data_IF_550211459369
#
_entry.id   IF_550211459369
#
_cell.length_a   1.000
_cell.length_b   1.000
_cell.length_c   1.000
_cell.angle_alpha   90.00
_cell.angle_beta   90.00
_cell.angle_gamma   90.00
#
_symmetry.space_group_name_H-M   'P 1'
#
loop_
_entity.id
_entity.type
_entity.pdbx_description
1 polymer ?
#
# COMPACT_ATOMS: atom_id res chain seq x y z
N UNK A 1 18.25 10.73 -19.12
CA UNK A 1 19.62 11.55 -18.33
C UNK A 1 19.63 10.69 -17.51
N UNK A 2 20.97 10.16 -17.73
CA UNK A 2 22.03 9.58 -16.82
C UNK A 2 22.04 10.52 -15.37
N UNK A 3 21.69 9.83 -14.17
CA UNK A 3 22.34 10.43 -12.96
C UNK A 3 23.85 10.48 -12.64
N UNK A 4 24.44 11.44 -11.87
CA UNK A 4 25.57 11.46 -11.62
C UNK A 4 26.42 10.61 -11.13
N UNK A 5 27.44 10.04 -11.29
CA UNK A 5 28.01 8.66 -10.55
C UNK A 5 28.11 9.14 -9.10
N UNK A 6 28.12 10.02 -8.41
CA UNK A 6 28.31 10.17 -6.86
C UNK A 6 26.75 9.81 -6.62
N UNK A 7 26.01 10.00 -7.23
CA UNK A 7 24.63 10.08 -7.03
C UNK A 7 24.26 8.43 -6.82
N UNK A 8 24.16 7.63 -7.71
CA UNK A 8 24.07 6.68 -8.27
C UNK A 8 24.68 5.32 -6.77
N UNK A 9 26.23 5.62 -6.31
CA UNK A 9 27.11 5.21 -5.72
C UNK A 9 26.39 5.43 -4.55
N UNK A 10 26.11 6.63 -3.90
CA UNK A 10 25.31 7.00 -2.89
C UNK A 10 24.03 6.61 -2.62
N UNK A 11 23.16 6.20 -3.41
CA UNK A 11 22.07 5.28 -3.60
C UNK A 11 22.30 3.87 -2.57
N UNK A 12 23.63 3.06 -3.79
CA UNK A 12 23.72 1.90 -3.70
C UNK A 12 24.35 1.89 -2.11
N UNK A 13 24.57 2.29 -1.58
CA UNK A 13 25.48 2.53 -0.60
C UNK A 13 23.91 2.62 0.66
N UNK A 14 23.47 3.52 0.44
CA UNK A 14 22.27 3.75 1.53
C UNK A 14 21.38 2.40 1.34
N UNK A 15 21.32 1.99 0.38
CA UNK A 15 20.21 0.76 0.30
C UNK A 15 20.83 -0.52 0.79
N UNK A 16 22.10 -0.96 0.67
CA UNK A 16 22.80 -1.70 1.09
C UNK A 16 23.22 -1.95 3.18
N UNK A 17 23.45 -0.20 3.19
CA UNK A 17 23.43 -0.09 4.83
C UNK A 17 21.94 0.11 5.40
N UNK A 18 20.88 -0.34 4.74
CA UNK A 18 19.46 -0.12 5.17
C UNK A 18 19.11 -2.11 4.67
N UNK A 19 20.06 -2.64 3.93
CA UNK A 19 19.96 -4.39 4.14
C UNK A 19 20.62 -4.63 5.20
N UNK A 20 21.70 -4.01 5.84
CA UNK A 20 22.21 -4.42 7.09
C UNK A 20 22.19 -3.96 8.39
N UNK A 21 21.17 -4.76 8.65
CA UNK A 21 20.10 -4.24 10.12
C UNK A 21 21.12 -4.37 10.79
N UNK A 22 21.28 -4.01 12.18
CA UNK A 22 21.41 -4.08 13.66
C UNK A 22 21.30 -5.96 13.66
N UNK A 23 19.91 -6.55 13.40
CA UNK A 23 19.47 -7.82 13.34
C UNK A 23 20.60 -9.00 12.43
N UNK A 24 21.19 -8.45 11.42
CA UNK A 24 22.09 -9.07 10.52
C UNK A 24 23.49 -9.42 11.49
N UNK A 25 23.79 -7.65 11.88
CA UNK A 25 25.38 -8.20 12.95
C UNK A 25 25.04 -8.90 14.11
N UNK A 26 24.09 -8.85 14.72
CA UNK A 26 23.58 -9.69 15.50
C UNK A 26 23.62 -11.04 15.53
N UNK A 27 22.85 -11.37 14.38
CA UNK A 27 23.05 -13.01 14.07
C UNK A 27 24.73 -13.36 13.57
N UNK A 28 25.22 -12.64 12.78
CA UNK A 28 26.13 -12.84 12.50
C UNK A 28 27.33 -12.99 13.58
N UNK A 29 27.17 -12.30 14.93
CA UNK A 29 27.91 -12.84 16.04
C UNK A 29 27.61 -14.08 16.56
N UNK A 30 26.22 -14.33 16.19
CA UNK A 30 25.63 -15.59 16.65
C UNK A 30 26.19 -16.83 16.21
N UNK A 31 26.50 -16.58 14.68
CA UNK A 31 26.67 -17.59 13.58
C UNK A 31 28.02 -17.96 14.15
N UNK A 32 28.93 -16.80 14.06
CA UNK A 32 30.75 -17.01 14.34
C UNK A 32 30.68 -17.68 16.12
N UNK A 33 30.06 -17.27 16.72
CA UNK A 33 29.72 -17.98 18.16
C UNK A 33 29.88 -19.36 17.83
N UNK A 34 28.63 -20.10 16.94
CA UNK A 34 28.58 -21.12 17.03
C UNK A 34 29.01 -21.99 16.75
N UNK A 35 30.24 -21.72 15.35
CA UNK A 35 31.42 -21.74 14.91
C UNK A 35 32.00 -22.02 15.61
N UNK A 36 32.49 -21.35 16.77
CA UNK A 36 34.10 -21.05 17.77
C UNK A 36 33.22 -22.09 18.83
N UNK A 37 32.26 -22.31 19.12
CA UNK A 37 31.70 -23.26 20.08
C UNK A 37 31.85 -25.06 19.55
N UNK A 38 31.24 -24.98 18.25
CA UNK A 38 31.82 -26.39 17.26
C UNK A 38 32.88 -26.40 17.29
N UNK A 39 34.47 -25.53 16.89
CA UNK A 39 35.46 -25.98 16.99
C UNK A 39 35.98 -26.33 18.48
N UNK A 40 35.92 -25.70 19.34
CA UNK A 40 35.96 -26.11 20.61
C UNK A 40 35.81 -27.39 21.21
N UNK A 41 33.92 -27.81 21.10
CA UNK A 41 33.78 -29.49 20.77
C UNK A 41 34.09 -30.51 20.35
N UNK A 42 34.78 -29.59 18.85
CA UNK A 42 35.37 -31.02 17.77
C UNK A 42 34.89 -31.60 17.00
N UNK A 43 32.62 -30.59 16.94
CA UNK A 43 31.72 -30.94 16.41
C UNK A 43 32.13 -30.60 14.87
N UNK A 44 32.09 -31.58 14.36
CA UNK A 44 31.67 -31.27 12.56
C UNK A 44 30.79 -32.70 12.05
N UNK A 45 30.28 -32.17 11.34
CA UNK A 45 28.95 -33.21 10.95
C UNK A 45 29.40 -32.77 9.02
N UNK A 46 28.92 -33.91 8.90
CA UNK A 46 28.40 -33.81 7.28
C UNK A 46 27.12 -33.91 6.56
N UNK A 47 26.23 -32.70 6.36
CA UNK A 47 24.89 -32.61 6.21
C UNK A 47 25.29 -32.61 4.64
N UNK A 48 24.04 -32.85 3.89
CA UNK A 48 24.04 -32.60 2.57
C UNK A 48 23.12 -30.95 2.75
N UNK A 49 23.91 -30.24 2.78
CA UNK A 49 23.39 -28.21 2.76
C UNK A 49 22.28 -28.48 1.56
N UNK A 50 21.82 -29.23 0.48
CA UNK A 50 21.03 -28.85 -0.33
C UNK A 50 19.79 -28.66 -0.12
N UNK A 51 19.47 -29.65 1.25
CA UNK A 51 18.14 -30.07 1.13
C UNK A 51 17.69 -28.43 2.14
N UNK A 52 18.48 -28.40 3.13
CA UNK A 52 18.38 -27.12 3.89
C UNK A 52 18.58 -25.90 3.02
N UNK A 53 19.04 -25.54 2.21
CA UNK A 53 19.63 -24.39 1.02
C UNK A 53 17.49 -24.83 0.23
N UNK A 54 17.34 -25.81 -0.37
CA UNK A 54 15.97 -25.82 -0.97
C UNK A 54 14.88 -25.19 -0.35
N UNK A 55 14.91 -25.74 0.86
CA UNK A 55 13.87 -25.52 1.75
C UNK A 55 13.59 -24.13 1.98
N UNK A 56 14.51 -23.36 2.74
CA UNK A 56 14.87 -22.10 3.25
C UNK A 56 14.58 -21.14 1.90
N UNK A 57 14.98 -21.21 0.78
CA UNK A 57 15.15 -20.31 -0.64
C UNK A 57 13.00 -20.54 -1.11
N UNK A 58 12.73 -21.75 -1.02
CA UNK A 58 11.44 -22.03 -1.14
C UNK A 58 10.73 -21.42 -0.40
N UNK A 59 10.79 -21.31 0.94
CA UNK A 59 9.84 -20.77 1.70
C UNK A 59 9.99 -18.88 1.98
N UNK A 60 11.16 -18.64 1.96
CA UNK A 60 11.34 -16.91 1.29
C UNK A 60 10.75 -16.45 0.08
N UNK A 61 11.08 -17.44 -0.90
CA UNK A 61 10.32 -16.68 -2.37
C UNK A 61 9.55 -16.86 -2.69
N UNK A 62 8.60 -17.63 -2.28
CA UNK A 62 7.27 -17.96 -1.70
C UNK A 62 6.76 -16.53 -0.94
N UNK A 63 7.10 -16.25 0.32
CA UNK A 63 6.75 -15.22 0.77
C UNK A 63 7.34 -13.80 0.24
N UNK A 64 8.18 -13.62 -0.52
CA UNK A 64 8.38 -12.36 -0.89
C UNK A 64 7.42 -12.00 -2.24
N UNK A 65 7.04 -13.37 -3.18
CA UNK A 65 6.25 -13.19 -4.15
C UNK A 65 4.82 -12.58 -4.06
N UNK A 66 4.44 -13.30 -2.61
CA UNK A 66 3.17 -12.68 -2.19
C UNK A 66 3.27 -11.50 -1.82
N UNK A 67 4.13 -10.68 -0.96
CA UNK A 67 4.48 -9.63 -1.17
C UNK A 67 4.31 -8.44 -1.44
N UNK A 68 5.33 -8.84 -2.96
CA UNK A 68 5.74 -8.64 -4.17
C UNK A 68 3.82 -8.13 -4.97
N UNK A 69 3.19 -9.65 -4.81
CA UNK A 69 1.98 -9.81 -5.96
C UNK A 69 0.70 -8.32 -4.94
N UNK A 70 0.90 -8.26 -3.82
CA UNK A 70 -0.03 -7.89 -3.05
C UNK A 70 0.58 -6.06 -3.11
N UNK A 71 1.69 -5.59 -3.41
CA UNK A 71 2.11 -4.33 -3.63
C UNK A 71 1.33 -4.15 -5.52
N UNK A 72 2.09 -5.24 -6.19
CA UNK A 72 1.28 -4.99 -7.72
C UNK A 72 -0.46 -4.60 -7.20
N UNK A 73 -1.20 -5.33 -6.64
CA UNK A 73 -2.52 -4.93 -6.59
C UNK A 73 -2.74 -3.45 -5.91
N UNK A 74 -2.20 -3.08 -4.88
CA UNK A 74 -2.31 -1.89 -3.95
C UNK A 74 -2.03 -1.14 -5.33
N UNK A 75 -1.40 -1.18 -6.36
CA UNK A 75 -0.78 0.00 -6.97
C UNK A 75 -2.19 0.10 -8.20
N UNK A 76 -2.79 -1.13 -8.66
CA UNK A 76 -3.42 -1.19 -9.90
C UNK A 76 -4.56 -0.71 -9.35
N UNK A 77 -4.95 -0.83 -7.84
CA UNK A 77 -6.12 -0.59 -7.47
C UNK A 77 -5.98 0.97 -7.24
N UNK A 78 -5.15 1.48 -6.94
CA UNK A 78 -4.67 3.12 -6.51
C UNK A 78 -4.99 3.34 -8.03
N UNK A 79 -4.46 3.17 -9.09
CA UNK A 79 -5.00 3.85 -10.29
C UNK A 79 -5.81 3.29 -11.00
N UNK A 80 -7.34 2.94 -10.36
CA UNK A 80 -8.30 2.62 -10.70
C UNK A 80 -9.21 3.30 -9.89
N UNK A 81 -8.96 3.76 -8.79
CA UNK A 81 -9.25 4.58 -7.72
C UNK A 81 -8.89 6.26 -8.61
N UNK A 82 -7.65 6.51 -8.78
CA UNK A 82 -7.66 7.74 -9.39
C UNK A 82 -8.17 8.01 -10.34
N UNK A 83 -8.78 6.76 -11.93
CA UNK A 83 -9.24 6.81 -12.79
C UNK A 83 -10.72 7.55 -12.60
N UNK A 84 -10.99 7.16 -11.35
CA UNK A 84 -12.68 6.73 -11.43
C UNK A 84 -13.04 8.21 -10.54
N UNK A 85 -12.16 8.86 -9.52
CA UNK A 85 -12.56 10.19 -9.28
C UNK A 85 -12.29 11.40 -10.22
N UNK A 86 -11.45 11.01 -11.05
CA UNK A 86 -10.99 11.93 -12.24
C UNK A 86 -12.13 12.10 -12.83
N UNK A 87 -12.53 11.29 -13.63
CA UNK A 87 -13.76 10.43 -14.54
C UNK A 87 -14.97 11.17 -13.83
N UNK A 88 -15.09 10.56 -12.58
CA UNK A 88 -16.40 11.61 -11.96
C UNK A 88 -16.30 13.18 -11.90
N UNK A 89 -15.21 13.46 -11.53
CA UNK A 89 -15.07 15.15 -11.60
C UNK A 89 -15.31 15.69 -12.81
N UNK A 90 -14.91 15.07 -13.95
CA UNK A 90 -15.27 15.30 -15.36
C UNK A 90 -16.30 15.46 -15.78
N UNK A 91 -17.48 14.69 -15.58
CA UNK A 91 -18.90 14.47 -15.25
C UNK A 91 -19.62 15.63 -14.60
N UNK A 92 -19.04 16.28 -13.12
CA UNK A 92 -19.79 17.17 -12.56
C UNK A 92 -19.42 18.28 -13.21
N UNK A 93 -18.37 18.63 -13.77
CA UNK A 93 -18.04 19.53 -14.68
C UNK A 93 -18.84 19.87 -16.02
N UNK A 94 -19.13 19.06 -16.77
CA UNK A 94 -18.86 18.80 -17.76
C UNK A 94 -20.71 18.58 -18.42
N UNK A 95 -21.42 18.31 -16.97
CA UNK A 95 -22.84 17.45 -17.20
C UNK A 95 -23.35 18.51 -16.39
N UNK A 96 -23.25 19.60 -15.94
CA UNK A 96 -23.62 21.00 -15.13
C UNK A 96 -24.40 21.42 -16.41
N UNK A 97 -25.75 21.34 -17.14
CA UNK A 97 -25.95 22.14 -17.94
C UNK A 97 -26.93 23.34 -17.31
N UNK A 98 -26.79 24.25 -17.94
CA UNK A 98 -27.52 25.72 -17.39
C UNK A 98 -27.74 26.13 -18.83
N UNK A 99 -28.71 27.25 -18.28
CA UNK A 99 -29.20 27.84 -19.65
C UNK A 99 -28.81 28.86 -20.41
N UNK A 100 -27.26 29.39 -19.93
CA UNK A 100 -26.46 29.90 -20.14
C UNK A 100 -25.03 29.32 -21.14
N UNK A 101 -25.35 27.27 -20.35
CA UNK A 101 -24.18 26.92 -21.29
C UNK A 101 -24.89 25.49 -21.75
N UNK A 102 -25.35 25.29 -22.79
CA UNK A 102 -26.11 24.32 -22.80
C UNK A 102 -25.26 22.89 -23.49
N UNK A 103 -24.11 22.71 -23.65
CA UNK A 103 -23.27 22.18 -23.33
C UNK A 103 -21.51 22.67 -22.67
N UNK A 104 -21.20 22.41 -21.61
CA UNK A 104 -20.03 22.85 -20.79
C UNK A 104 -18.72 22.24 -21.50
N UNK A 105 -18.25 22.69 -22.29
CA UNK A 105 -17.03 22.76 -22.56
C UNK A 105 -15.88 22.62 -21.57
N UNK A 106 -15.94 21.80 -20.61
CA UNK A 106 -15.08 21.88 -19.40
C UNK A 106 -14.82 23.24 -18.79
N UNK A 107 -15.66 23.79 -18.15
CA UNK A 107 -15.17 24.95 -17.08
C UNK A 107 -14.80 24.31 -15.97
N UNK A 108 -13.41 24.23 -15.54
CA UNK A 108 -13.53 23.84 -13.68
C UNK A 108 -13.94 25.63 -13.08
N UNK A 109 -14.31 26.95 -13.58
CA UNK A 109 -14.30 27.95 -12.87
C UNK A 109 -15.76 28.03 -12.30
N UNK A 110 -16.66 26.62 -12.47
CA UNK A 110 -18.40 26.93 -12.09
C UNK A 110 -17.43 26.71 -10.40
N UNK A 111 -18.81 26.97 -9.91
CA UNK A 111 -18.68 26.89 -8.41
C UNK A 111 -19.04 25.45 -8.27
N UNK A 112 -20.30 24.64 -9.24
CA UNK A 112 -20.52 23.48 -8.45
C UNK A 112 -19.18 22.54 -9.22
N UNK A 113 -18.07 22.91 -10.08
CA UNK A 113 -16.60 21.80 -10.44
C UNK A 113 -16.31 21.92 -9.14
N UNK A 114 -15.94 23.26 -8.71
CA UNK A 114 -15.30 23.66 -7.46
C UNK A 114 -15.75 23.12 -6.24
N UNK A 115 -17.03 23.08 -5.61
CA UNK A 115 -17.77 22.11 -5.04
C UNK A 115 -17.66 20.73 -4.57
N UNK A 116 -17.41 20.13 -6.40
CA UNK A 116 -17.06 18.58 -6.21
C UNK A 116 -15.78 18.26 -6.14
N UNK A 117 -14.74 19.36 -6.36
CA UNK A 117 -13.43 19.12 -6.67
C UNK A 117 -12.85 19.18 -5.22
N UNK A 118 -13.71 20.16 -4.13
CA UNK A 118 -13.36 19.82 -2.67
C UNK A 118 -13.75 18.83 -2.09
N UNK A 119 -15.10 18.26 -2.26
CA UNK A 119 -15.46 17.09 -1.99
C UNK A 119 -14.05 15.67 -2.10
N UNK A 120 -14.09 15.54 -3.56
CA UNK A 120 -12.88 14.96 -3.98
C UNK A 120 -11.28 15.20 -3.42
N UNK A 121 -10.88 16.45 -3.18
CA UNK A 121 -9.85 16.12 -2.45
C UNK A 121 -9.90 15.99 -0.88
N UNK A 122 -11.03 16.16 -0.46
CA UNK A 122 -11.15 15.71 1.49
C UNK A 122 -11.18 13.79 1.12
N UNK A 123 -12.04 13.83 0.30
CA UNK A 123 -12.06 12.15 0.35
C UNK A 123 -10.21 11.64 -0.05
N UNK A 124 -9.68 12.50 -1.00
CA UNK A 124 -8.40 11.55 -1.70
C UNK A 124 -7.24 11.91 0.04
N UNK A 125 -7.67 12.64 0.86
CA UNK A 125 -6.67 13.59 1.62
C UNK A 125 -7.00 12.51 2.80
N UNK A 126 -8.46 12.54 3.08
CA UNK A 126 -8.86 11.16 4.30
C UNK A 126 -8.33 10.35 3.94
N UNK A 127 -8.43 9.55 2.51
CA UNK A 127 -8.29 8.12 2.52
C UNK A 127 -6.82 7.75 2.35
N UNK A 128 -5.92 9.16 1.79
CA UNK A 128 -4.06 8.93 1.85
C UNK A 128 -4.18 8.86 3.66
N UNK A 129 -4.29 9.03 4.55
CA UNK A 129 -4.63 9.24 6.35
C UNK A 129 -4.76 8.34 6.73
N UNK A 130 -5.52 7.35 6.44
CA UNK A 130 -6.27 6.04 6.53
C UNK A 130 -4.78 5.35 6.00
N UNK A 131 -4.56 5.59 4.75
CA UNK A 131 -3.80 4.26 4.50
C UNK A 131 -2.15 4.35 4.70
N UNK A 132 -1.85 5.62 5.44
CA UNK A 132 -0.52 5.93 6.09
C UNK A 132 -0.54 5.41 7.54
N UNK A 133 -1.65 5.46 8.16
CA UNK A 133 -1.85 5.61 9.78
C UNK A 133 -1.28 4.04 9.71
N UNK A 134 -0.23 4.04 10.87
CA UNK A 134 0.14 3.13 11.58
C UNK A 134 -0.87 2.78 12.74
N UNK A 135 -1.59 1.22 12.51
CA UNK A 135 -2.79 1.24 13.45
C UNK A 135 -2.11 0.50 14.53
N UNK A 136 -0.68 -0.14 14.97
CA UNK A 136 -0.41 -0.47 15.93
C UNK A 136 -0.56 -1.96 16.02
N UNK A 137 -1.23 -2.62 15.22
CA UNK A 137 -1.45 -4.02 15.11
C UNK A 137 -0.79 -4.51 13.73
N UNK A 138 -0.78 -5.61 13.77
CA UNK A 138 -0.02 -6.29 12.30
C UNK A 138 -1.35 -6.33 11.11
N UNK A 139 -1.99 -7.17 12.05
CA UNK A 139 -3.23 -7.31 11.32
C UNK A 139 -4.62 -7.93 12.25
N UNK A 140 -5.96 -8.20 11.58
CA UNK A 140 -6.71 -8.54 12.13
C UNK A 140 -6.84 -9.76 12.89
N UNK A 141 -5.77 -10.71 12.41
CA UNK A 141 -5.68 -11.80 13.54
C UNK A 141 -5.02 -11.67 14.95
N UNK A 142 -4.30 -10.53 14.84
CA UNK A 142 -3.64 -10.08 16.62
C UNK A 142 -4.83 -9.16 17.36
N UNK A 143 -5.54 -8.17 16.61
CA UNK A 143 -6.62 -7.27 17.46
C UNK A 143 -7.88 -8.48 18.01
N UNK A 144 -7.79 -9.76 16.99
CA UNK A 144 -8.89 -10.96 17.43
C UNK A 144 -8.15 -11.18 18.69
N UNK A 145 -6.81 -11.85 18.61
CA UNK A 145 -6.18 -12.37 19.85
C UNK A 145 -5.36 -11.85 21.13
N UNK A 146 -5.87 -10.22 20.67
CA UNK A 146 -5.83 -9.42 21.88
C UNK A 146 -7.01 -9.28 22.63
N UNK A 147 -8.45 -9.63 21.47
CA UNK A 147 -9.74 -9.20 22.33
C UNK A 147 -9.65 -10.82 22.81
N UNK A 148 -9.19 -11.57 22.61
CA UNK A 148 -9.39 -12.84 23.46
C UNK A 148 -8.84 -13.44 24.49
N UNK A 149 -7.40 -12.87 24.40
CA UNK A 149 -6.16 -12.76 25.59
C UNK A 149 -6.76 -11.93 26.89
N UNK A 150 -7.67 -11.06 26.56
CA UNK A 150 -8.18 -10.47 27.91
C UNK A 150 -9.36 -11.09 28.31
N UNK A 151 -10.44 -11.76 27.44
CA UNK A 151 -10.86 -12.90 28.26
C UNK A 151 -10.42 -13.96 28.68
N UNK A 152 -9.86 -14.80 28.70
CA UNK A 152 -8.48 -15.46 28.88
C UNK A 152 -7.73 -14.98 30.27
N UNK A 153 -7.30 -13.57 30.30
CA UNK A 153 -6.60 -13.44 31.75
C UNK A 153 -7.88 -12.96 32.88
N UNK A 154 -8.75 -12.68 32.37
CA UNK A 154 -9.93 -12.85 33.46
C UNK A 154 -10.45 -14.18 33.78
N UNK A 155 -10.78 -14.75 32.80
CA UNK A 155 -10.28 -16.84 33.25
C UNK A 155 -9.52 -17.00 34.44
N UNK A 156 -8.42 -16.41 34.22
CA UNK A 156 -7.03 -17.44 35.24
C UNK A 156 -7.23 -16.65 36.02
N UNK A 157 -7.84 -15.25 36.81
CA UNK A 157 -7.99 -14.28 37.89
C UNK A 157 -9.32 -15.08 38.67
N UNK A 158 -9.74 -15.96 38.09
CA UNK A 158 -10.93 -16.62 39.36
C UNK A 158 -12.28 -16.18 39.03
N UNK A 159 -12.31 -15.86 38.00
CA UNK A 159 -13.72 -15.49 37.68
C UNK A 159 -14.39 -16.56 37.12
N UNK A 160 -14.58 -17.77 37.68
CA UNK A 160 -15.34 -19.16 37.23
C UNK A 160 -16.50 -19.05 36.94
N UNK A 161 -17.46 -17.89 36.25
CA UNK A 161 -18.62 -18.17 36.06
C UNK A 161 -18.95 -17.74 34.19
N UNK A 162 -19.23 -18.69 33.63
CA UNK A 162 -19.94 -18.56 32.32
C UNK A 162 -21.32 -17.60 32.10
N UNK A 163 -20.82 -17.11 33.21
CA UNK A 163 -22.28 -16.03 32.85
C UNK A 163 -21.80 -14.54 32.16
N UNK A 164 -22.53 -14.23 31.67
CA UNK A 164 -22.61 -13.22 30.57
C UNK A 164 -22.13 -12.34 30.94
N UNK A 165 -20.87 -11.55 30.68
CA UNK A 165 -19.56 -10.47 30.52
C UNK A 165 -19.72 -9.66 31.60
N UNK A 166 -19.59 -9.52 32.62
CA UNK A 166 -19.01 -8.82 34.05
C UNK A 166 -19.22 -7.03 33.24
N UNK A 167 -18.52 -7.07 31.77
CA UNK A 167 -18.83 -5.68 30.88
C UNK A 167 -19.71 -5.79 30.05
N UNK A 168 -20.80 -6.84 29.72
CA UNK A 168 -22.17 -6.88 28.94
C UNK A 168 -21.47 -7.10 27.86
N UNK A 169 -20.19 -6.68 27.20
CA UNK A 169 -20.02 -6.97 25.48
C UNK A 169 -19.26 -8.28 25.24
N UNK A 170 -19.66 -8.64 24.32
CA UNK A 170 -20.03 -9.86 23.48
C UNK A 170 -18.33 -9.49 22.68
N UNK A 171 -17.70 -10.90 22.49
CA UNK A 171 -16.54 -10.46 21.56
C UNK A 171 -16.50 -9.76 20.35
N UNK A 172 -17.40 -9.71 19.69
CA UNK A 172 -17.48 -8.90 18.44
C UNK A 172 -17.67 -7.65 18.77
N UNK A 173 -18.34 -6.99 20.02
CA UNK A 173 -18.17 -5.82 20.59
C UNK A 173 -16.79 -5.48 20.62
N UNK A 174 -15.80 -6.24 21.75
CA UNK A 174 -14.65 -5.93 21.88
C UNK A 174 -13.93 -5.77 20.65
N UNK A 175 -13.99 -6.52 19.97
CA UNK A 175 -12.90 -6.71 18.54
C UNK A 175 -13.43 -4.95 17.80
N UNK A 176 -15.01 -4.72 17.71
CA UNK A 176 -15.21 -3.45 17.11
C UNK A 176 -14.64 -2.64 17.94
N UNK A 177 -14.91 -2.57 19.10
CA UNK A 177 -14.10 -1.14 20.35
C UNK A 177 -12.82 -1.30 19.55
N UNK A 178 -12.28 -1.97 19.55
CA UNK A 178 -10.46 -2.10 19.63
C UNK A 178 -10.23 -1.44 18.43
N UNK A 179 -11.26 -1.67 16.88
CA UNK A 179 -11.11 -1.46 15.95
C UNK A 179 -11.71 0.00 16.04
N UNK A 180 -12.53 0.59 16.45
CA UNK A 180 -12.71 1.91 16.49
C UNK A 180 -12.14 2.98 17.16
N UNK A 181 -11.03 2.73 18.23
CA UNK A 181 -10.20 3.35 18.49
C UNK A 181 -8.88 3.53 18.11
N UNK A 182 -8.46 2.74 16.65
CA UNK A 182 -7.10 2.76 15.72
C UNK A 182 -7.40 4.32 15.49
N UNK A 183 -6.30 4.61 15.28
CA UNK A 183 -5.73 5.89 14.69
C UNK A 183 -6.49 6.08 13.62
N UNK A 184 -6.30 5.12 12.37
CA UNK A 184 -6.88 5.45 11.12
C UNK A 184 -8.53 5.40 11.07
N UNK A 185 -8.57 4.79 12.11
CA UNK A 185 -10.24 4.70 11.68
C UNK A 185 -11.40 6.00 11.88
N UNK A 186 -10.92 7.26 12.40
CA UNK A 186 -11.61 8.36 11.96
C UNK A 186 -11.40 9.31 10.78
N UNK A 187 -10.09 8.85 10.04
CA UNK A 187 -10.19 9.23 8.32
C UNK A 187 -10.73 8.35 7.43
N UNK A 188 -11.46 7.21 7.81
CA UNK A 188 -11.96 6.38 7.78
C UNK A 188 -13.38 6.91 7.29
N UNK A 189 -13.37 7.07 8.56
CA UNK A 189 -14.96 7.66 8.57
C UNK A 189 -15.38 8.99 7.72
N UNK A 190 -14.18 9.70 7.93
CA UNK A 190 -14.20 11.04 6.97
C UNK A 190 -14.26 10.83 5.22
N UNK A 191 -13.65 9.91 4.98
CA UNK A 191 -13.63 8.78 3.61
C UNK A 191 -15.26 8.60 3.05
N UNK A 192 -15.80 7.88 3.83
CA UNK A 192 -17.29 7.59 4.03
C UNK A 192 -18.20 8.82 4.08
N UNK A 193 -18.00 9.78 4.97
CA UNK A 193 -18.85 10.56 4.28
C UNK A 193 -18.64 11.42 3.21
N UNK A 194 -17.56 12.32 2.58
CA UNK A 194 -16.87 12.15 1.43
C UNK A 194 -17.84 11.56 0.44
N UNK A 195 -17.32 10.16 0.42
CA UNK A 195 -17.83 9.11 -0.53
C UNK A 195 -20.13 9.75 -0.12
N UNK A 196 -20.49 9.79 0.51
CA UNK A 196 -21.91 10.10 0.70
C UNK A 196 -22.39 11.06 0.26
N UNK A 197 -21.10 12.44 0.36
CA UNK A 197 -21.56 13.53 -0.08
C UNK A 197 -21.63 13.89 -1.26
N UNK A 198 -20.47 12.98 -2.59
CA UNK A 198 -20.21 13.05 -3.67
C UNK A 198 -21.96 11.69 -4.29
N UNK A 199 -22.37 11.08 -3.47
CA UNK A 199 -23.76 10.34 -3.95
C UNK A 199 -24.28 11.19 -3.84
N UNK A 200 -24.92 12.63 -2.94
CA UNK A 200 -25.87 13.38 -3.02
C UNK A 200 -25.64 14.47 -4.10
N UNK A 201 -24.38 14.91 -4.40
CA UNK A 201 -23.98 15.57 -5.45
C UNK A 201 -24.24 14.83 -6.65
N UNK A 202 -24.29 13.75 -7.18
CA UNK A 202 -24.49 12.79 -8.20
C UNK A 202 -26.09 12.86 -8.73
N UNK A 203 -27.03 12.86 -7.12
CA UNK A 203 -28.38 12.87 -7.33
C UNK A 203 -28.71 14.46 -8.07
N UNK A 204 -28.01 15.02 -7.01
CA UNK A 204 -28.57 16.82 -7.33
C UNK A 204 -28.06 17.41 -8.45
N UNK A 205 -27.18 16.42 -9.59
CA UNK A 205 -26.49 16.63 -10.90
C UNK A 205 -27.70 15.86 -11.73
N UNK A 206 -28.24 14.87 -11.65
CA UNK A 206 -29.93 14.94 -12.05
C UNK A 206 -30.61 15.97 -12.00
N UNK A 207 -31.04 15.91 -11.02
CA UNK A 207 -31.91 17.46 -11.02
C UNK A 207 -31.38 18.38 -11.78
N UNK A 208 -30.57 18.82 -11.63
CA UNK A 208 -29.98 20.05 -12.34
C UNK A 208 -30.48 20.04 -14.12
N UNK A 209 -29.69 18.54 -14.38
CA UNK A 209 -29.55 18.81 -15.50
C UNK A 209 -30.98 18.26 -16.60
N UNK A 210 -32.37 18.26 -15.89
CA UNK A 210 -33.54 18.56 -15.92
C UNK A 210 -34.10 16.92 -16.17
N UNK A 211 -33.58 16.04 -15.95
CA UNK A 211 -34.08 14.77 -15.84
C UNK A 211 -35.13 13.95 -15.18
N UNK A 212 -35.96 13.62 -15.34
CA UNK A 212 -37.21 12.86 -14.75
C UNK A 212 -36.95 11.50 -13.70
N UNK A 213 -36.14 11.28 -14.50
CA UNK A 213 -35.84 9.41 -13.69
C UNK A 213 -34.30 9.46 -13.37
N UNK A 214 -33.65 8.81 -12.17
CA UNK A 214 -32.66 8.23 -11.93
C UNK A 214 -31.97 7.50 -13.64
N UNK A 215 -31.11 7.77 -14.25
CA UNK A 215 -29.83 7.18 -15.02
C UNK A 215 -30.05 7.64 -16.63
N UNK A 216 -30.87 8.55 -16.60
CA UNK A 216 -31.01 9.23 -18.12
C UNK A 216 -29.82 10.42 -18.35
N UNK A 217 -29.58 10.55 -19.67
CA UNK A 217 -28.79 11.55 -20.17
C UNK A 217 -27.12 10.70 -19.59
N UNK A 218 -26.94 9.84 -19.11
CA UNK A 218 -25.62 9.42 -18.88
C UNK A 218 -25.43 9.17 -17.29
N UNK A 219 -26.28 9.83 -16.66
CA UNK A 219 -26.43 10.03 -15.02
C UNK A 219 -25.83 8.33 -14.31
N UNK A 220 -26.74 7.39 -15.71
CA UNK A 220 -26.24 5.81 -14.77
C UNK A 220 -24.82 5.57 -14.51
N UNK A 221 -23.98 6.15 -16.08
CA UNK A 221 -22.53 6.34 -15.46
C UNK A 221 -21.75 7.00 -14.16
N UNK A 222 -22.64 8.20 -14.06
CA UNK A 222 -22.21 8.79 -12.70
C UNK A 222 -22.20 7.76 -11.17
N UNK A 223 -23.30 7.18 -11.22
CA UNK A 223 -23.56 5.88 -10.22
C UNK A 223 -22.41 5.00 -10.40
N UNK A 224 -22.31 4.67 -11.31
CA UNK A 224 -21.54 3.78 -11.74
C UNK A 224 -19.85 3.84 -11.65
N UNK A 225 -18.96 5.07 -11.61
CA UNK A 225 -18.09 5.05 -11.46
C UNK A 225 -17.75 5.69 -10.15
N UNK A 226 -19.41 6.14 -9.28
CA UNK A 226 -19.45 6.22 -7.45
C UNK A 226 -19.19 4.71 -7.03
N UNK A 227 -19.76 3.77 -7.85
CA UNK A 227 -19.32 2.15 -7.05
C UNK A 227 -18.37 1.80 -7.79
N UNK A 228 -17.58 2.44 -8.21
CA UNK A 228 -16.09 1.74 -8.95
C UNK A 228 -15.53 2.46 -7.85
N UNK A 229 -15.58 3.67 -7.53
CA UNK A 229 -14.42 4.45 -6.65
C UNK A 229 -14.56 3.82 -5.06
N UNK A 230 -16.06 3.73 -4.58
CA UNK A 230 -16.16 2.84 -3.28
C UNK A 230 -15.53 1.20 -3.34
N UNK A 231 -15.52 0.56 -4.63
CA UNK A 231 -15.28 -0.65 -4.74
C UNK A 231 -13.57 -0.53 -4.51
N UNK A 232 -12.45 0.46 -4.95
CA UNK A 232 -11.44 0.21 -5.16
C UNK A 232 -11.32 1.20 -3.39
N UNK A 233 -11.76 1.84 -3.02
CA UNK A 233 -11.50 2.35 -1.75
C UNK A 233 -11.58 1.13 -0.54
N UNK A 234 -12.52 -0.13 -0.39
CA UNK A 234 -13.06 -0.88 -0.24
C UNK A 234 -11.50 -2.15 -0.06
N UNK A 235 -11.50 -2.27 -1.55
CA UNK A 235 -10.54 -2.84 -1.85
C UNK A 235 -8.92 -2.08 -1.55
N UNK A 236 -8.44 -1.26 -1.34
CA UNK A 236 -7.43 -0.48 -0.59
C UNK A 236 -7.30 -0.96 1.17
N UNK A 237 -8.79 -0.96 1.82
CA UNK A 237 -8.54 -1.11 2.96
C UNK A 237 -8.22 -2.20 3.02
N UNK A 238 -8.96 -3.22 2.26
CA UNK A 238 -8.82 -4.82 2.29
C UNK A 238 -6.96 -5.17 2.32
N UNK A 239 -6.59 -4.69 1.63
CA UNK A 239 -5.20 -4.85 1.17
C UNK A 239 -4.39 -4.38 1.80
N UNK A 240 -4.88 -3.24 3.05
CA UNK A 240 -4.43 -2.61 4.17
C UNK A 240 -4.32 -3.59 5.39
N UNK A 241 -5.47 -3.72 5.58
CA UNK A 241 -6.03 -4.94 6.91
C UNK A 241 -5.84 -6.31 6.76
N UNK A 242 -5.45 -6.95 5.32
CA UNK A 242 -5.21 -8.19 5.37
C UNK A 242 -4.14 -8.16 4.63
N UNK A 243 -2.72 -8.65 5.79
CA UNK A 243 -1.11 -8.89 5.50
C UNK A 243 -1.30 -10.14 4.81
N UNK A 244 0.06 -10.58 4.79
CA UNK A 244 0.67 -11.51 4.58
C UNK A 244 0.32 -12.57 6.40
N UNK A 245 0.28 -13.78 6.31
CA UNK A 245 -0.13 -14.51 7.29
C UNK A 245 1.22 -14.64 8.26
N UNK A 246 0.64 -13.55 9.60
CA UNK A 246 1.99 -13.47 10.41
C UNK A 246 2.54 -14.82 11.07
N UNK A 247 1.93 -15.72 10.89
CA UNK A 247 2.86 -17.11 11.18
C UNK A 247 3.52 -17.28 10.11
N UNK A 248 3.49 -17.20 8.86
CA UNK A 248 4.46 -17.55 8.53
C UNK A 248 5.36 -17.09 7.99
N UNK A 249 5.20 -15.43 8.37
CA UNK A 249 6.44 -14.54 8.07
C UNK A 249 7.50 -15.18 9.83
N UNK A 250 7.07 -14.77 10.90
CA UNK A 250 7.43 -15.56 11.88
C UNK A 250 8.34 -16.91 11.57
N UNK A 251 7.37 -17.62 11.29
CA UNK A 251 8.32 -19.19 11.00
C UNK A 251 9.47 -19.17 10.36
N UNK A 252 9.50 -18.54 8.93
CA UNK A 252 10.63 -18.14 8.68
C UNK A 252 11.55 -17.74 9.33
N UNK A 253 11.32 -16.42 9.85
CA UNK A 253 12.40 -15.55 10.82
C UNK A 253 12.82 -16.94 11.57
N UNK A 254 12.52 -17.62 12.57
CA UNK A 254 12.51 -18.61 13.43
C UNK A 254 13.34 -19.32 12.56
N UNK A 255 12.86 -19.84 11.61
CA UNK A 255 13.59 -21.11 10.74
C UNK A 255 15.21 -20.82 10.46
N UNK A 256 15.33 -19.48 9.89
CA UNK A 256 16.60 -18.73 9.44
C UNK A 256 17.50 -18.64 10.80
N UNK A 257 16.69 -18.16 11.99
CA UNK A 257 17.98 -18.17 13.38
C UNK A 257 18.16 -18.95 13.84
N UNK A 258 16.85 -20.45 14.20
CA UNK A 258 17.88 -21.93 14.62
C UNK A 258 18.32 -22.72 13.35
N UNK A 259 18.51 -22.50 11.92
CA UNK A 259 19.13 -22.87 11.48
C UNK A 259 21.13 -22.32 11.00
N UNK A 260 20.95 -21.05 10.89
CA UNK A 260 22.08 -20.71 11.47
C UNK A 260 22.83 -21.40 12.61
N UNK A 261 22.52 -21.70 13.99
CA UNK A 261 23.25 -22.67 14.66
C UNK A 261 23.46 -23.88 14.24
N UNK A 262 22.05 -24.64 14.15
CA UNK A 262 22.45 -26.18 13.03
C UNK A 262 23.12 -25.81 12.34
N UNK A 263 23.82 -24.79 11.40
CA UNK A 263 24.48 -25.21 10.36
C UNK A 263 26.21 -25.06 11.07
N UNK A 264 26.38 -24.70 11.65
CA UNK A 264 27.96 -24.12 12.20
C UNK A 264 28.72 -25.51 12.30
N UNK A 265 27.99 -26.61 12.50
CA UNK A 265 29.16 -28.14 12.57
C UNK A 265 29.25 -28.29 11.09
N UNK A 266 28.47 -27.90 10.34
CA UNK A 266 28.87 -28.29 8.93
C UNK A 266 30.15 -27.24 8.49
N UNK A 267 29.85 -25.95 8.61
CA UNK A 267 31.11 -25.06 8.02
C UNK A 267 32.22 -25.12 8.18
N UNK A 268 32.22 -25.80 10.01
CA UNK A 268 33.25 -26.45 10.18
C UNK A 268 33.91 -27.94 9.11
N UNK A 269 32.92 -28.61 8.87
CA UNK A 269 33.60 -29.63 8.58
C UNK A 269 33.81 -29.56 6.95
N UNK A 270 33.16 -28.11 6.53
CA UNK A 270 33.60 -28.10 4.96
C UNK A 270 34.38 -27.16 4.58
N UNK A 271 34.61 -26.29 5.76
CA UNK A 271 35.87 -25.00 5.38
C UNK A 271 37.17 -25.39 6.77
N UNK A 272 37.73 -26.99 6.13
CA UNK A 272 38.75 -27.72 6.74
C UNK A 272 40.01 -26.74 6.23
N UNK A 273 40.67 -26.29 6.58
CA UNK A 273 42.18 -25.60 5.71
C UNK A 273 43.16 -26.73 5.89
N UNK A 274 43.93 -26.49 5.14
CA UNK A 274 45.17 -27.60 4.82
C UNK A 274 45.96 -27.93 5.95
N UNK A 275 46.97 -28.90 6.56
CA UNK A 275 47.49 -28.41 7.43
C UNK A 275 48.86 -27.73 7.77
N UNK A 276 48.95 -26.98 6.60
CA UNK A 276 50.15 -25.88 6.54
C UNK A 276 49.56 -24.66 6.53
N UNK A 277 48.04 -23.90 7.03
CA UNK A 277 47.45 -22.69 7.75
C UNK A 277 48.33 -22.08 9.22
N UNK A 278 48.71 -21.12 9.51
CA UNK A 278 49.16 -20.89 10.70
C UNK A 278 47.59 -19.81 11.52
N UNK A 279 47.40 -20.73 12.18
CA UNK A 279 46.03 -20.36 13.01
C UNK A 279 44.80 -20.70 12.88
N UNK A 280 43.74 -20.37 13.84
CA UNK A 280 42.40 -20.49 13.73
C UNK A 280 42.07 -20.38 12.04
N UNK A 281 41.93 -21.04 11.43
CA UNK A 281 41.04 -21.49 9.63
C UNK A 281 39.93 -20.24 9.99
N UNK A 282 40.06 -19.36 9.01
CA UNK A 282 39.16 -18.50 8.72
C UNK A 282 37.82 -18.93 7.96
N UNK A 283 38.00 -19.71 6.97
CA UNK A 283 36.92 -20.41 5.95
C UNK A 283 35.56 -20.78 6.72
N UNK A 284 35.40 -21.59 7.57
CA UNK A 284 34.33 -21.79 8.84
C UNK A 284 33.25 -20.23 8.72
N UNK A 285 34.67 -19.26 9.50
CA UNK A 285 33.70 -18.07 9.69
C UNK A 285 32.72 -17.23 8.81
N UNK A 286 33.82 -17.12 7.72
CA UNK A 286 33.11 -16.89 6.49
C UNK A 286 31.95 -17.24 5.55
N UNK A 287 32.12 -18.68 5.95
CA UNK A 287 31.12 -19.15 5.24
C UNK A 287 29.72 -19.16 5.97
N UNK A 288 29.52 -18.82 7.45
CA UNK A 288 28.76 -18.45 8.17
C UNK A 288 28.54 -17.07 7.87
N UNK A 289 29.18 -16.28 7.71
CA UNK A 289 28.84 -14.88 7.96
C UNK A 289 28.20 -14.63 6.29
N UNK A 290 28.74 -15.39 5.10
CA UNK A 290 27.83 -15.04 4.17
C UNK A 290 26.42 -15.51 3.89
N UNK A 291 26.28 -16.91 4.84
CA UNK A 291 24.98 -17.67 4.81
C UNK A 291 23.88 -16.42 5.63
N UNK A 292 24.56 -15.62 6.95
CA UNK A 292 23.60 -15.12 7.49
C UNK A 292 23.48 -13.91 6.42
N UNK A 293 24.72 -13.39 5.83
CA UNK A 293 24.39 -12.02 4.76
C UNK A 293 23.00 -12.56 4.13
N UNK A 294 23.32 -13.45 3.07
CA UNK A 294 22.04 -14.24 2.22
C UNK A 294 20.61 -14.21 2.86
N UNK A 295 20.48 -14.63 4.09
CA UNK A 295 19.26 -14.54 4.37
C UNK A 295 19.18 -13.98 5.49
N UNK A 296 20.36 -13.29 5.99
CA UNK A 296 19.10 -11.89 6.54
C UNK A 296 18.70 -10.71 5.36
N UNK A 297 19.37 -10.51 4.16
CA UNK A 297 18.98 -9.72 3.31
C UNK A 297 17.53 -10.14 2.31
N UNK A 298 17.49 -11.33 2.52
CA UNK A 298 16.23 -11.82 1.85
C UNK A 298 14.99 -11.97 2.72
N UNK A 299 15.28 -12.17 4.23
CA UNK A 299 14.16 -11.74 4.97
C UNK A 299 14.16 -9.81 5.41
N UNK A 300 14.85 -8.61 5.35
CA UNK A 300 14.89 -7.86 5.00
C UNK A 300 13.94 -7.32 3.56
N UNK A 301 14.43 -7.75 2.55
CA UNK A 301 13.62 -7.86 1.24
C UNK A 301 12.09 -8.33 1.57
N UNK A 302 12.02 -9.28 1.84
CA UNK A 302 10.22 -9.92 2.36
C UNK A 302 10.03 -8.64 3.51
N UNK A 303 10.35 -7.94 4.46
CA UNK A 303 9.99 -7.40 5.21
C UNK A 303 10.16 -5.53 4.67
N UNK A 304 10.59 -5.39 4.20
CA UNK A 304 10.51 -4.37 3.40
C UNK A 304 8.92 -3.88 2.02
N UNK A 305 9.07 -4.98 1.63
CA UNK A 305 7.90 -5.23 0.59
C UNK A 305 6.50 -5.52 1.79
N UNK A 306 6.30 -5.93 2.48
CA UNK A 306 5.26 -6.16 3.32
C UNK A 306 4.28 -5.31 3.96
N UNK A 307 5.10 -3.71 3.89
CA UNK A 307 3.47 -2.55 3.81
C UNK A 307 4.19 -1.92 2.44
N UNK A 308 3.62 -1.62 1.70
CA UNK A 308 3.40 -0.74 0.35
C UNK A 308 2.72 0.53 0.36
N UNK A 309 2.22 0.93 1.58
CA UNK A 309 1.30 2.11 1.70
C UNK A 309 1.69 3.06 2.68
N UNK A 310 3.17 2.57 3.68
CA UNK A 310 3.31 3.50 4.57
C UNK A 310 4.19 4.34 4.80
N UNK A 311 4.64 4.42 3.52
CA UNK A 311 5.30 5.30 2.79
C UNK A 311 6.68 5.62 3.57
N UNK A 312 7.25 4.56 4.23
CA UNK A 312 8.57 4.72 4.95
C UNK A 312 9.79 3.89 3.86
N UNK A 313 9.36 3.10 3.98
CA UNK A 313 10.47 1.81 2.82
C UNK A 313 10.56 2.55 1.59
N UNK A 314 11.73 2.03 1.01
CA UNK A 314 12.22 2.68 -0.33
C UNK A 314 12.16 2.11 -1.31
N UNK A 315 10.97 1.24 -1.04
CA UNK A 315 10.28 0.56 -2.31
C UNK A 315 8.71 0.78 -2.28
N UNK A 316 8.63 1.39 -1.48
CA UNK A 316 6.92 2.05 -0.80
C UNK A 316 6.63 2.63 -2.36
N UNK A 317 4.94 2.62 -2.44
CA UNK A 317 3.64 3.59 -2.96
C UNK A 317 3.49 4.66 -2.50
N UNK A 318 4.46 5.91 -3.20
CA UNK A 318 3.93 7.37 -2.27
C UNK A 318 2.95 7.40 -3.24
N UNK A 319 1.99 7.59 -1.76
CA UNK A 319 0.78 8.02 -1.91
C UNK A 319 -0.15 9.49 -2.01
N UNK A 320 0.31 10.55 -2.83
CA UNK A 320 0.15 11.39 -2.47
C UNK A 320 -1.02 11.81 -3.56
N UNK A 321 -2.36 11.62 -3.06
CA UNK A 321 -3.24 11.64 -4.04
C UNK A 321 -4.12 12.85 -3.81
N UNK A 322 -3.98 13.58 -3.54
CA UNK A 322 -4.89 14.96 -3.22
C UNK A 322 -3.92 16.27 -3.68
N UNK A 323 -2.79 15.80 -3.85
CA UNK A 323 -1.85 16.54 -4.26
C UNK A 323 -1.63 16.14 -5.77
N UNK A 324 -1.43 15.20 -6.04
CA UNK A 324 -1.70 14.75 -7.68
C UNK A 324 -3.25 14.98 -8.56
N UNK A 325 -4.19 14.98 -7.60
CA UNK A 325 -5.36 15.11 -7.75
C UNK A 325 -5.15 17.33 -8.22
N UNK A 326 -4.78 17.67 -7.00
CA UNK A 326 -4.50 19.03 -7.63
C UNK A 326 -4.12 19.63 -8.31
N UNK A 327 -2.94 19.15 -9.01
CA UNK A 327 -2.06 19.21 -10.39
C UNK A 327 -2.90 19.10 -11.45
N UNK A 328 -3.69 17.99 -11.63
CA UNK A 328 -4.56 17.63 -12.58
C UNK A 328 -6.00 18.83 -12.44
N UNK A 329 -6.38 19.44 -11.14
CA UNK A 329 -7.28 20.76 -11.82
C UNK A 329 -6.54 21.91 -11.92
N UNK A 330 -5.45 21.90 -11.49
CA UNK A 330 -4.57 23.26 -11.58
C UNK A 330 -4.20 23.42 -13.27
N UNK A 331 -3.62 22.27 -14.07
CA UNK A 331 -3.39 21.92 -15.24
C UNK A 331 -5.24 22.50 -16.47
N UNK A 332 -5.86 21.85 -15.34
CA UNK A 332 -6.93 22.12 -16.39
C UNK A 332 -7.29 22.87 -16.36
N UNK A 333 -6.81 24.17 -15.18
CA UNK A 333 -7.97 25.21 -14.82
C UNK A 333 -7.01 26.39 -15.25
N UNK A 334 -6.31 26.26 -16.72
CA UNK A 334 -6.16 27.76 -17.46
C UNK A 334 -5.17 28.10 -16.63
N UNK A 335 -4.47 28.14 -15.93
CA UNK A 335 -2.84 29.01 -15.49
C UNK A 335 -1.71 28.33 -16.66
N UNK A 336 -1.72 29.19 -17.55
CA UNK A 336 -0.82 28.85 -18.47
C UNK A 336 0.76 28.22 -18.17
N UNK A 337 0.99 27.52 -19.37
CA UNK A 337 2.29 27.42 -19.80
C UNK A 337 1.62 27.69 -21.20
N UNK A 338 2.02 28.88 -21.67
CA UNK A 338 1.81 28.91 -23.06
C UNK A 338 2.61 28.44 -23.99
N UNK A 339 1.78 27.15 -24.70
CA UNK A 339 2.50 26.62 -25.34
C UNK A 339 2.45 27.57 -26.92
N UNK A 340 3.84 27.94 -26.48
CA UNK A 340 4.00 29.09 -27.72
C UNK A 340 4.62 27.97 -29.13
N UNK A 341 3.64 27.42 -29.99
CA UNK A 341 4.03 26.99 -31.02
C UNK A 341 1.96 26.21 -31.47
N UNK A 342 1.47 27.07 -32.45
CA UNK A 342 0.13 26.17 -32.60
C UNK A 342 -0.76 25.71 -31.87
N UNK A 343 -2.08 26.24 -32.33
CA UNK A 343 -3.01 26.49 -31.63
C UNK A 343 -3.30 25.13 -31.31
N UNK A 344 -3.77 24.73 -29.66
CA UNK A 344 -3.99 23.45 -29.03
C UNK A 344 -5.39 22.86 -29.78
N UNK A 345 -4.71 21.79 -30.20
CA UNK A 345 -6.19 20.70 -31.20
C UNK A 345 -7.56 20.96 -30.36
N UNK A 346 -7.59 21.39 -29.43
CA UNK A 346 -9.32 21.56 -28.62
C UNK A 346 -9.63 22.72 -28.68
N UNK A 347 -9.03 24.06 -29.33
CA UNK A 347 -9.16 25.48 -29.54
C UNK A 347 -9.65 25.54 -30.92
N UNK A 348 -9.34 24.68 -32.06
CA UNK A 348 -9.20 24.38 -33.03
C UNK A 348 -10.60 23.90 -33.32
N UNK A 349 -10.71 22.46 -32.53
CA UNK A 349 -11.92 21.71 -32.48
C UNK A 349 -13.22 23.03 -32.09
N UNK A 350 -13.12 22.99 -31.01
CA UNK A 350 -14.12 24.12 -30.21
C UNK A 350 -14.67 25.16 -31.09
N UNK A 351 -13.85 25.79 -32.26
CA UNK A 351 -14.45 26.84 -33.09
C UNK A 351 -14.80 26.20 -34.19
N UNK A 352 -14.21 25.21 -34.80
CA UNK A 352 -14.81 24.18 -35.39
C UNK A 352 -16.51 23.84 -35.03
N UNK A 353 -16.53 22.98 -33.82
CA UNK A 353 -17.53 23.07 -33.18
C UNK A 353 -18.85 23.60 -33.18
N UNK A 354 -18.33 25.23 -32.58
CA UNK A 354 -19.30 26.17 -32.55
C UNK A 354 -19.74 26.69 -34.28
N UNK A 355 -19.20 26.74 -34.95
CA UNK A 355 -19.27 26.85 -36.28
C UNK A 355 -20.41 26.48 -36.60
N UNK A 356 -19.85 24.95 -36.88
CA UNK A 356 -20.81 23.99 -37.10
C UNK A 356 -22.80 23.97 -36.38
N UNK A 357 -22.60 23.91 -34.97
CA UNK A 357 -23.97 23.71 -34.29
C UNK A 357 -24.47 24.79 -34.09
N UNK A 358 -23.66 26.33 -34.03
CA UNK A 358 -24.13 27.58 -34.49
C UNK A 358 -25.05 27.96 -34.93
N UNK A 359 -24.16 27.43 -36.47
CA UNK A 359 -25.51 27.93 -37.46
C UNK A 359 -26.67 27.02 -37.13
N UNK A 360 -26.49 25.42 -36.76
CA UNK A 360 -28.21 24.67 -36.50
C UNK A 360 -28.91 25.40 -35.56
N UNK A 361 -28.54 26.37 -34.24
CA UNK A 361 -29.28 26.85 -33.84
C UNK A 361 -29.92 28.05 -34.31
N UNK A 362 -29.33 28.44 -35.18
CA UNK A 362 -29.55 30.05 -35.95
C UNK A 362 -30.84 29.44 -36.78
N UNK A 363 -30.69 27.93 -37.35
CA UNK A 363 -31.38 27.27 -38.56
C UNK A 363 -32.85 27.00 -38.20
N UNK A 364 -33.05 26.89 -36.95
CA UNK A 364 -34.06 25.94 -36.15
C UNK A 364 -34.87 26.82 -35.37
N UNK A 365 -34.76 28.09 -35.57
CA UNK A 365 -35.17 29.50 -34.36
C UNK A 365 -36.04 30.74 -35.79
N UNK A 366 -35.84 30.23 -36.90
CA UNK A 366 -37.02 30.84 -38.11
C UNK A 366 -37.73 30.06 -38.81
#
# INVERSE_FOLDING_TARGET
MGLPPSVATARVARSVAYLVNVQSVGLCLVGCAAVAACARLQLSFALDISVVVFGVTFALTFSITQAYQRRERALTTLAELKASIVTLYWQHRDWAQGPEYPASLGDDTTVWAREFASVALEFLDALQHYLVAADGYEGVGEVRLAAKRNATAHLLLGNAVLQHDVLGDTFIERVQRISSNLPGHPFLMRAYAALSKMSVMNEWLTHKAGYTRGGEGGMSRSAQYLRYLVAQMEQLRMIKIYRTPVMLRHACTVLVHVLTVLLAPYFQHAGRCDAGFPGPCPAPYIMACLWVLVTTLLLNVQASNEHPLDMTGIDDVFVELAGEFGDVLENTGRGTPVITGDACCFDVWREQFAARWGAAAAAAGG
#
